data_IF_392630725599
#
_entry.id   IF_392630725599
#
_cell.length_a   1.000
_cell.length_b   1.000
_cell.length_c   1.000
_cell.angle_alpha   90.00
_cell.angle_beta   90.00
_cell.angle_gamma   90.00
#
_symmetry.space_group_name_H-M   'P 1'
#
loop_
_entity.id
_entity.type
_entity.pdbx_description
1 polymer ?
#
# COMPACT_ATOMS: atom_id res chain seq x y z
N UNK A 1 9.47 8.97 -13.95
CA UNK A 1 11.02 9.35 -12.82
C UNK A 1 11.72 8.48 -13.09
N UNK A 2 13.45 8.52 -13.34
CA UNK A 2 14.24 7.93 -12.85
C UNK A 2 14.65 7.35 -11.94
N UNK A 3 15.06 5.98 -11.44
CA UNK A 3 15.39 5.68 -10.29
C UNK A 3 16.95 6.03 -10.21
N UNK A 4 17.34 6.74 -8.95
CA UNK A 4 18.80 7.38 -8.96
C UNK A 4 20.02 6.46 -8.74
N UNK A 5 19.20 4.83 -8.72
CA UNK A 5 20.45 3.99 -8.45
C UNK A 5 20.68 3.34 -9.68
N UNK A 6 19.79 2.79 -10.80
CA UNK A 6 20.08 1.95 -11.71
C UNK A 6 19.99 2.86 -13.12
N UNK A 7 19.07 4.50 -13.60
CA UNK A 7 19.65 4.82 -14.47
C UNK A 7 18.11 4.75 -15.06
N UNK A 8 17.21 3.91 -14.71
CA UNK A 8 15.93 3.86 -15.91
C UNK A 8 14.50 4.10 -15.26
N UNK A 9 13.71 4.27 -16.42
CA UNK A 9 12.67 4.54 -15.86
C UNK A 9 12.06 3.85 -14.85
N UNK A 10 11.76 4.13 -13.79
CA UNK A 10 11.31 3.85 -12.61
C UNK A 10 10.07 2.68 -12.23
N UNK A 11 9.50 2.30 -13.76
CA UNK A 11 8.96 1.07 -13.84
C UNK A 11 9.36 0.30 -14.03
N UNK A 12 11.08 0.64 -15.28
CA UNK A 12 11.80 -0.61 -15.24
C UNK A 12 12.61 -0.77 -14.74
N UNK A 13 12.64 -0.41 -13.58
CA UNK A 13 13.38 -0.19 -12.55
C UNK A 13 13.08 -1.09 -11.55
N UNK A 14 11.51 -1.09 -11.18
CA UNK A 14 10.57 -1.79 -10.44
C UNK A 14 10.31 -3.43 -11.18
N UNK A 15 10.06 -2.98 -12.66
CA UNK A 15 9.78 -4.32 -13.36
C UNK A 15 11.21 -5.36 -13.48
N UNK A 16 12.34 -4.55 -12.99
CA UNK A 16 13.45 -5.23 -12.68
C UNK A 16 13.88 -6.08 -11.48
N UNK A 17 13.77 -5.27 -11.09
CA UNK A 17 13.82 -5.22 -9.15
C UNK A 17 12.91 -6.78 -9.06
N UNK A 18 11.50 -6.82 -9.67
CA UNK A 18 10.60 -7.58 -9.63
C UNK A 18 10.91 -8.93 -10.79
N UNK A 19 11.15 -8.97 -11.77
CA UNK A 19 11.65 -10.06 -12.83
C UNK A 19 12.41 -10.90 -12.29
N UNK A 20 13.54 -10.70 -11.30
CA UNK A 20 14.17 -11.36 -10.88
C UNK A 20 13.84 -12.72 -9.64
N UNK A 21 12.30 -12.29 -9.64
CA UNK A 21 12.33 -13.26 -8.40
C UNK A 21 11.49 -14.26 -9.13
N UNK A 22 11.92 -15.36 -9.61
CA UNK A 22 10.75 -16.66 -9.92
C UNK A 22 11.73 -18.09 -8.79
N UNK A 23 10.83 -18.13 -8.39
CA UNK A 23 11.01 -19.66 -7.13
C UNK A 23 10.26 -20.38 -7.39
N UNK A 24 10.67 -21.63 -7.22
CA UNK A 24 9.73 -22.57 -6.82
C UNK A 24 10.22 -22.40 -4.98
N UNK A 25 9.36 -22.42 -3.70
CA UNK A 25 7.93 -22.41 -3.92
C UNK A 25 7.59 -20.53 -4.11
N UNK A 26 6.37 -20.86 -4.41
CA UNK A 26 5.55 -19.40 -5.36
C UNK A 26 5.80 -18.01 -4.82
N UNK A 27 6.44 -17.37 -5.86
CA UNK A 27 6.54 -15.68 -5.69
C UNK A 27 5.47 -15.13 -5.75
N UNK A 28 4.94 -14.51 -4.91
CA UNK A 28 3.69 -13.68 -5.41
C UNK A 28 4.43 -12.38 -5.89
N UNK A 29 4.00 -12.43 -6.92
CA UNK A 29 3.80 -10.90 -7.74
C UNK A 29 2.52 -10.28 -7.43
N UNK A 30 2.74 -9.44 -6.23
CA UNK A 30 1.66 -8.59 -5.88
C UNK A 30 1.98 -6.95 -6.38
N UNK A 31 1.08 -6.78 -6.93
CA UNK A 31 0.31 -5.33 -7.57
C UNK A 31 0.48 -4.57 -6.51
N UNK A 32 0.99 -3.21 -6.68
CA UNK A 32 0.61 -1.94 -5.77
C UNK A 32 -0.61 -1.17 -6.54
N UNK A 33 -1.58 -1.20 -6.15
CA UNK A 33 -2.57 -0.27 -7.00
C UNK A 33 -2.49 1.28 -6.73
N UNK A 34 -1.84 1.43 -5.52
CA UNK A 34 -1.20 2.66 -5.97
C UNK A 34 -0.19 3.27 -5.08
N UNK A 35 0.30 4.62 -6.09
CA UNK A 35 1.78 4.87 -5.11
C UNK A 35 2.05 5.86 -5.29
N UNK A 36 1.76 6.97 -4.19
CA UNK A 36 1.42 8.71 -3.89
C UNK A 36 2.84 9.13 -4.11
N UNK A 37 3.30 10.02 -5.02
CA UNK A 37 4.42 10.67 -5.56
C UNK A 37 4.01 11.99 -4.82
N UNK A 38 5.31 12.68 -4.42
CA UNK A 38 5.17 14.50 -4.03
C UNK A 38 6.35 14.75 -4.67
N UNK A 39 6.49 15.70 -5.47
CA UNK A 39 8.15 15.65 -5.75
C UNK A 39 8.78 15.08 -6.54
N UNK A 40 9.53 14.53 -5.98
CA UNK A 40 10.90 13.78 -5.77
C UNK A 40 10.91 12.43 -5.32
N UNK A 41 10.07 12.67 -4.30
CA UNK A 41 9.66 11.45 -3.20
C UNK A 41 8.24 10.70 -3.20
N UNK A 42 8.48 8.89 -2.91
CA UNK A 42 7.39 8.37 -2.56
C UNK A 42 7.15 8.88 -1.09
N UNK A 43 5.62 8.80 -0.81
CA UNK A 43 5.01 9.61 0.15
C UNK A 43 4.10 8.09 0.99
N UNK A 44 3.67 7.19 0.18
CA UNK A 44 2.72 6.42 0.52
C UNK A 44 2.69 4.95 -0.41
N UNK A 45 2.54 3.77 0.18
CA UNK A 45 2.05 2.78 -1.38
C UNK A 45 0.78 2.27 -0.56
N UNK A 46 -0.29 2.17 -1.47
CA UNK A 46 -1.67 1.23 -1.19
C UNK A 46 -2.22 0.19 -2.20
N UNK A 47 -2.65 -0.57 -0.96
CA UNK A 47 -3.78 -1.89 -2.05
C UNK A 47 -4.87 -1.19 -1.61
N UNK A 48 -6.00 -1.33 -2.84
CA UNK A 48 -7.27 -1.30 -2.72
C UNK A 48 -8.04 -2.94 -2.82
N UNK A 49 -8.96 -2.63 -1.95
CA UNK A 49 -10.05 -3.56 -2.28
C UNK A 49 -11.55 -2.86 -1.99
N UNK A 50 -12.03 -3.67 -3.43
CA UNK A 50 -14.01 -3.48 -3.73
C UNK A 50 -14.41 -4.70 -2.85
N UNK A 51 -14.63 -4.18 -1.81
CA UNK A 51 -15.30 -5.74 -0.78
C UNK A 51 -16.04 -4.70 0.93
N UNK A 52 -17.00 -5.14 1.09
CA UNK A 52 -17.36 -5.06 2.45
C UNK A 52 -17.06 -5.69 3.95
N UNK A 53 -16.14 -6.92 3.26
CA UNK A 53 -15.36 -7.20 4.40
C UNK A 53 -14.00 -7.09 4.56
N UNK A 54 -13.30 -6.44 5.64
CA UNK A 54 -11.88 -6.21 5.68
C UNK A 54 -11.32 -7.28 5.93
N UNK A 55 -10.76 -8.24 4.94
CA UNK A 55 -10.17 -9.17 4.80
C UNK A 55 -8.63 -8.79 3.67
N UNK A 56 -7.28 -9.37 3.83
CA UNK A 56 -5.95 -9.39 3.43
C UNK A 56 -5.72 -10.31 3.09
N UNK A 57 -5.32 -10.53 2.27
CA UNK A 57 -4.23 -11.99 1.91
C UNK A 57 -3.14 -11.54 3.08
N UNK A 58 -2.80 -12.94 3.52
CA UNK A 58 -1.80 -12.26 4.48
C UNK A 58 -0.34 -12.31 3.45
N UNK A 59 0.11 -13.39 2.48
CA UNK A 59 0.80 -13.63 1.48
C UNK A 59 1.51 -11.70 1.12
N UNK A 60 0.31 -11.21 0.01
CA UNK A 60 0.37 -10.06 -0.20
C UNK A 60 0.89 -8.78 0.63
N UNK A 61 0.16 -9.09 1.89
CA UNK A 61 0.55 -8.11 2.70
C UNK A 61 1.89 -8.28 3.31
N UNK A 62 2.79 -9.34 3.66
CA UNK A 62 3.93 -9.41 3.66
C UNK A 62 5.09 -9.05 2.18
N UNK A 63 4.41 -8.86 1.57
CA UNK A 63 5.30 -8.68 0.30
C UNK A 63 5.43 -7.27 0.25
N UNK A 64 4.53 -6.67 0.09
CA UNK A 64 3.94 -4.97 0.10
C UNK A 64 4.21 -4.26 1.42
N UNK A 65 4.46 -5.40 2.32
CA UNK A 65 5.35 -4.58 3.61
C UNK A 65 7.00 -4.59 3.51
N UNK A 66 7.49 -5.62 2.56
CA UNK A 66 8.64 -5.04 2.56
C UNK A 66 8.89 -4.01 1.59
N UNK A 67 8.33 -3.74 0.86
CA UNK A 67 8.18 -2.69 -0.71
C UNK A 67 8.64 -1.67 0.51
N UNK A 68 6.99 -1.42 1.23
CA UNK A 68 7.10 0.05 2.49
C UNK A 68 8.09 -0.06 2.64
N UNK A 69 8.73 -0.95 3.92
CA UNK A 69 10.18 -0.90 4.62
C UNK A 69 10.99 -0.56 3.84
N UNK A 70 11.60 -1.25 2.38
CA UNK A 70 12.83 -0.74 1.49
C UNK A 70 12.68 0.42 0.86
N UNK A 71 11.54 1.37 0.89
CA UNK A 71 11.15 2.74 0.49
C UNK A 71 11.09 3.48 1.40
N UNK A 72 10.69 3.40 3.09
CA UNK A 72 10.40 4.02 4.33
C UNK A 72 9.67 5.00 4.14
N UNK A 73 8.36 3.80 3.37
CA UNK A 73 6.82 4.62 3.79
C UNK A 73 5.79 4.07 3.68
N UNK A 74 4.67 4.50 4.43
CA UNK A 74 3.65 4.09 4.90
C UNK A 74 2.90 3.07 3.98
N UNK A 75 2.82 1.95 4.20
CA UNK A 75 1.93 1.08 3.57
C UNK A 75 0.03 0.99 3.83
N UNK A 76 -0.66 1.52 3.02
CA UNK A 76 -2.24 1.56 3.49
C UNK A 76 -2.96 0.59 2.75
N UNK A 77 -3.91 -0.22 3.04
CA UNK A 77 -4.97 -0.72 2.94
C UNK A 77 -6.08 -0.16 2.52
N UNK A 78 -6.36 -0.07 1.79
CA UNK A 78 -8.03 0.81 1.50
C UNK A 78 -8.97 -0.23 1.06
N UNK A 79 -10.42 -0.13 1.74
CA UNK A 79 -11.61 -1.28 1.10
C UNK A 79 -12.64 0.07 1.39
N UNK A 80 -12.99 -0.31 -0.06
CA UNK A 80 -14.24 0.18 -0.42
C UNK A 80 -15.41 -0.51 -0.75
N UNK A 81 -16.24 0.05 -0.13
CA UNK A 81 -17.83 -0.54 -0.06
C UNK A 81 -18.72 0.02 -0.68
N UNK A 82 -18.62 -0.39 -2.53
CA UNK A 82 -19.50 -0.05 -3.35
C UNK A 82 -20.43 0.28 -2.77
N UNK A 83 -21.40 -0.08 -2.81
CA UNK A 83 -22.53 -0.13 -2.61
C UNK A 83 -23.34 1.16 -0.68
N UNK A 84 -22.46 1.60 -0.17
CA UNK A 84 -21.99 2.17 1.11
C UNK A 84 -21.46 3.58 1.27
N UNK A 85 -20.88 3.46 -0.20
CA UNK A 85 -20.07 4.52 -0.98
C UNK A 85 -18.79 4.75 0.33
N UNK A 86 -18.31 4.00 1.20
CA UNK A 86 -17.58 3.98 2.68
C UNK A 86 -15.97 3.48 2.09
N UNK A 87 -15.44 4.23 2.46
CA UNK A 87 -13.89 3.91 2.16
C UNK A 87 -13.09 3.71 3.50
N UNK A 88 -13.01 2.96 4.19
CA UNK A 88 -12.41 2.28 4.97
C UNK A 88 -11.09 2.32 4.86
N UNK A 89 -9.93 3.05 5.84
CA UNK A 89 -8.50 2.70 5.36
C UNK A 89 -7.88 2.23 6.62
N UNK A 90 -7.18 1.19 6.24
CA UNK A 90 -6.06 0.67 7.51
C UNK A 90 -4.39 0.97 7.33
N UNK A 91 -3.59 1.34 8.55
CA UNK A 91 -2.27 1.25 8.33
C UNK A 91 -1.85 -0.04 8.25
N UNK A 92 -0.60 -0.81 7.92
CA UNK A 92 0.05 -1.90 7.83
C UNK A 92 1.45 -1.16 8.68
N UNK A 93 1.89 -1.43 9.80
CA UNK A 93 2.86 -1.65 10.39
C UNK A 93 3.65 -2.14 9.83
N UNK A 94 5.03 -1.51 8.96
CA UNK A 94 6.17 -2.40 8.68
C UNK A 94 6.54 -3.36 10.12
N UNK A 95 6.84 -3.16 10.49
CA UNK A 95 7.06 -4.17 11.74
C UNK A 95 5.74 -5.42 12.18
N UNK A 96 4.80 -5.34 12.04
CA UNK A 96 4.24 -6.45 12.17
C UNK A 96 4.46 -7.49 11.54
N UNK A 97 4.22 -8.82 13.01
CA UNK A 97 4.10 -10.26 12.39
C UNK A 97 2.60 -10.97 12.15
N UNK A 98 2.11 -11.10 10.80
CA UNK A 98 1.08 -12.03 10.83
C UNK A 98 1.15 -13.31 11.15
N UNK A 99 -0.02 -13.82 11.48
CA UNK A 99 -0.47 -14.84 11.79
C UNK A 99 0.08 -16.11 10.82
N UNK A 100 0.44 -17.41 10.85
CA UNK A 100 0.62 -18.65 9.94
C UNK A 100 -1.09 -18.95 9.39
N UNK A 101 -1.68 -17.76 8.76
CA UNK A 101 -2.97 -17.93 8.20
C UNK A 101 -2.99 -17.53 6.37
N UNK A 102 -4.30 -18.08 5.81
CA UNK A 102 -4.41 -17.26 4.68
C UNK A 102 -4.70 -15.64 4.57
N UNK A 103 -5.40 -15.62 5.46
CA UNK A 103 -6.31 -14.25 5.51
C UNK A 103 -5.82 -13.33 6.94
N UNK A 104 -5.87 -12.41 6.58
CA UNK A 104 -5.95 -11.43 7.89
C UNK A 104 -7.02 -10.60 7.89
N UNK A 105 -7.63 -10.63 9.18
CA UNK A 105 -9.15 -9.55 9.40
C UNK A 105 -8.34 -8.18 10.06
N UNK A 106 -8.95 -7.19 9.28
CA UNK A 106 -8.38 -5.80 9.56
C UNK A 106 -10.03 -5.48 10.47
N UNK A 107 -11.08 -5.97 10.24
CA UNK A 107 -12.22 -5.63 11.20
C UNK A 107 -11.75 -6.00 12.70
N UNK A 108 -10.37 -6.35 13.42
CA UNK A 108 -10.22 -6.20 14.67
C UNK A 108 -9.18 -4.91 14.66
N UNK A 109 -8.54 -4.47 13.59
CA UNK A 109 -7.65 -3.21 14.21
C UNK A 109 -8.36 -1.81 13.92
N UNK A 110 -8.13 -1.32 14.83
CA UNK A 110 -8.21 0.35 14.64
C UNK A 110 -7.95 0.87 13.38
N UNK A 111 -9.50 1.59 12.35
CA UNK A 111 -9.01 1.97 11.39
C UNK A 111 -8.57 3.63 11.19
N UNK A 112 -7.50 4.15 10.26
CA UNK A 112 -6.93 4.90 10.22
C UNK A 112 -8.05 6.59 9.91
N UNK A 113 -8.85 5.89 8.85
CA UNK A 113 -9.84 6.46 8.28
C UNK A 113 -11.19 5.75 8.16
N UNK A 114 -11.91 5.98 8.05
CA UNK A 114 -13.68 6.16 7.43
C UNK A 114 -14.38 7.32 7.12
N UNK A 115 -14.69 7.15 6.14
CA UNK A 115 -15.46 7.99 5.51
C UNK A 115 -16.31 7.73 3.77
N UNK A 116 -16.37 8.63 3.51
CA UNK A 116 -16.60 8.54 1.51
C UNK A 116 -15.71 9.09 0.67
N UNK A 117 -15.68 9.29 -0.70
CA UNK A 117 -14.71 9.42 -1.66
C UNK A 117 -14.29 10.74 -1.74
N UNK A 118 -15.11 11.73 -1.36
CA UNK A 118 -14.72 13.30 -1.01
C UNK A 118 -13.94 13.13 0.32
N UNK A 119 -14.74 13.22 1.57
CA UNK A 119 -13.57 12.95 2.56
C UNK A 119 -12.27 12.20 2.44
N UNK A 120 -12.61 10.82 1.63
CA UNK A 120 -10.93 10.29 1.55
C UNK A 120 -10.04 11.15 0.45
N UNK A 121 -9.84 11.78 -0.34
CA UNK A 121 -9.61 13.05 -0.63
C UNK A 121 -8.71 13.49 0.16
N UNK A 122 -9.83 13.99 1.10
CA UNK A 122 -9.39 15.17 1.74
C UNK A 122 -8.46 14.65 2.70
N UNK A 123 -8.46 13.16 3.21
CA UNK A 123 -7.50 12.76 4.35
C UNK A 123 -6.58 12.54 3.44
N UNK A 124 -6.07 12.16 1.98
CA UNK A 124 -5.14 11.49 1.67
C UNK A 124 -3.96 12.87 1.43
N UNK A 125 -4.82 14.08 0.81
CA UNK A 125 -4.32 15.26 0.89
C UNK A 125 -3.55 15.62 2.18
N UNK A 126 -4.33 15.92 3.42
CA UNK A 126 -3.44 16.45 4.33
C UNK A 126 -2.41 15.34 5.27
N UNK A 127 -2.72 14.31 4.78
CA UNK A 127 -1.78 13.12 5.54
C UNK A 127 -0.18 12.82 4.44
N UNK A 128 -0.79 12.82 3.08
CA UNK A 128 0.66 12.99 2.54
C UNK A 128 0.92 13.29 1.30
N UNK A 129 0.36 14.73 1.31
CA UNK A 129 0.88 15.31 0.04
C UNK A 129 1.06 16.82 0.38
N UNK A 130 0.09 17.36 1.53
CA UNK A 130 0.26 18.97 2.36
C UNK A 130 1.63 18.91 3.31
N UNK A 131 1.46 17.27 4.53
CA UNK A 131 2.19 17.27 5.56
C UNK A 131 3.54 17.10 5.10
N UNK A 132 3.84 16.97 3.96
CA UNK A 132 4.92 16.93 3.10
C UNK A 132 6.10 18.40 3.01
N UNK A 133 5.14 18.97 2.63
CA UNK A 133 5.16 20.44 2.03
C UNK A 133 5.76 21.76 3.10
N UNK A 134 5.72 20.88 4.60
CA UNK A 134 5.98 21.69 5.91
C UNK A 134 6.88 21.12 6.28
N UNK A 135 8.05 20.29 5.96
CA UNK A 135 9.44 20.10 6.08
C UNK A 135 10.30 20.01 5.32
#
# INVERSE_FOLDING_TARGET
MICPFCGMPIENALHRALNGIQTNPPIVITNIDYVIEVGNKIATIIEEKHTKRHFGKIYQLITLKRVARALDVPLLVVFVDDLLDEITVYNVPTNRRFPAKRFYNFEKDDPLFIGDYEEFGEFILDNFIYAQTWR
#
